data_IF_774960461177
#
_entry.id   IF_774960461177
#
_cell.length_a   1.000
_cell.length_b   1.000
_cell.length_c   1.000
_cell.angle_alpha   90.00
_cell.angle_beta   90.00
_cell.angle_gamma   90.00
#
_symmetry.space_group_name_H-M   'P 1'
#
loop_
_entity.id
_entity.type
_entity.pdbx_description
1 polymer ?
#
# COMPACT_ATOMS: atom_id res chain seq x y z
N UNK A 1 -91.03 96.34 57.09
CA UNK A 1 -90.51 96.02 58.26
C UNK A 1 -89.31 95.18 58.26
N UNK A 2 -87.89 96.42 58.48
CA UNK A 2 -86.68 96.47 58.74
C UNK A 2 -86.69 94.99 59.95
N UNK A 3 -86.09 94.21 59.47
CA UNK A 3 -85.03 93.40 60.55
C UNK A 3 -83.29 93.29 59.92
N UNK A 4 -82.56 93.43 60.02
CA UNK A 4 -81.35 93.28 60.16
C UNK A 4 -80.91 91.87 60.96
N UNK A 5 -79.97 91.65 60.34
CA UNK A 5 -79.44 89.99 60.92
C UNK A 5 -78.26 90.27 60.95
N UNK A 6 -77.54 90.31 62.41
CA UNK A 6 -76.41 90.77 62.89
C UNK A 6 -75.90 89.57 63.13
N UNK A 7 -74.41 89.61 62.64
CA UNK A 7 -73.44 88.40 62.60
C UNK A 7 -72.72 88.83 63.93
N UNK A 8 -73.01 87.73 64.57
CA UNK A 8 -72.22 87.75 65.73
C UNK A 8 -70.93 87.78 66.17
N UNK A 9 -70.14 88.26 66.95
CA UNK A 9 -68.57 88.77 66.86
C UNK A 9 -67.91 87.96 67.69
N UNK A 10 -67.86 86.55 66.96
CA UNK A 10 -66.42 85.97 67.24
C UNK A 10 -65.87 85.42 65.72
N UNK A 11 -66.00 85.66 64.34
CA UNK A 11 -65.45 85.58 63.41
C UNK A 11 -64.01 86.67 63.85
N UNK A 12 -63.87 87.34 64.66
CA UNK A 12 -62.65 88.46 64.57
C UNK A 12 -61.79 88.24 65.84
N UNK A 13 -61.42 87.06 66.56
CA UNK A 13 -60.88 86.96 67.71
C UNK A 13 -59.17 86.22 66.92
N UNK A 14 -59.29 85.68 65.52
CA UNK A 14 -57.90 85.58 65.13
C UNK A 14 -57.39 87.02 64.48
N UNK A 15 -58.25 88.64 64.51
CA UNK A 15 -58.20 89.74 63.80
C UNK A 15 -57.13 90.35 65.07
N UNK A 16 -56.92 90.02 66.08
CA UNK A 16 -55.64 91.34 66.69
C UNK A 16 -54.36 90.05 66.80
N UNK A 17 -54.32 88.63 65.85
CA UNK A 17 -52.69 88.50 65.78
C UNK A 17 -52.70 87.63 64.58
N UNK A 18 -53.43 87.86 63.47
CA UNK A 18 -53.30 87.43 61.89
C UNK A 18 -54.35 88.03 61.33
N UNK A 19 -54.48 89.04 60.54
CA UNK A 19 -54.94 89.60 59.56
C UNK A 19 -54.71 88.55 58.11
N UNK A 20 -55.64 87.90 58.45
CA UNK A 20 -56.35 87.17 57.27
C UNK A 20 -56.61 88.42 55.67
N UNK A 21 -55.81 88.04 54.91
CA UNK A 21 -55.88 88.59 53.47
C UNK A 21 -56.73 88.01 52.75
N UNK A 22 -57.82 89.14 52.33
CA UNK A 22 -58.95 89.05 51.35
C UNK A 22 -58.61 88.26 49.82
N UNK A 23 -56.75 88.12 49.71
CA UNK A 23 -56.29 87.30 48.57
C UNK A 23 -56.15 85.73 49.12
N UNK A 24 -56.07 85.13 50.32
CA UNK A 24 -55.64 84.20 50.70
C UNK A 24 -56.71 83.03 49.91
N UNK A 25 -56.19 81.84 49.39
CA UNK A 25 -56.38 80.92 48.47
C UNK A 25 -55.87 80.79 47.42
N UNK A 26 -57.06 81.25 45.70
CA UNK A 26 -56.67 81.31 44.78
C UNK A 26 -57.29 82.53 44.42
N UNK A 27 -56.16 83.15 44.07
CA UNK A 27 -56.52 85.06 43.51
C UNK A 27 -56.02 84.97 42.42
N UNK A 28 -56.26 85.81 41.73
CA UNK A 28 -55.65 86.53 39.93
C UNK A 28 -54.96 85.40 39.87
N UNK A 29 -55.34 83.86 39.76
CA UNK A 29 -55.13 83.14 39.09
C UNK A 29 -53.10 82.38 39.50
N UNK A 30 -53.71 82.50 41.13
CA UNK A 30 -52.26 82.46 42.00
C UNK A 30 -52.47 81.28 43.36
N UNK A 31 -52.20 80.37 43.74
CA UNK A 31 -52.19 79.59 44.83
C UNK A 31 -51.39 80.60 46.14
N UNK A 32 -52.15 81.12 46.77
CA UNK A 32 -51.90 82.34 47.56
C UNK A 32 -51.77 81.31 49.37
N UNK A 33 -50.73 81.54 49.60
CA UNK A 33 -50.66 80.76 50.91
C UNK A 33 -50.02 81.51 52.30
N UNK A 34 -50.71 81.86 53.31
CA UNK A 34 -49.91 82.38 54.59
C UNK A 34 -48.67 81.40 54.77
N UNK A 35 -47.46 82.09 55.28
CA UNK A 35 -46.51 81.99 55.48
C UNK A 35 -45.75 82.28 56.69
N UNK A 36 -45.61 81.85 57.83
CA UNK A 36 -45.80 82.46 59.50
C UNK A 36 -43.88 82.79 59.35
N UNK A 37 -43.17 81.83 58.33
CA UNK A 37 -41.64 82.67 58.85
C UNK A 37 -41.54 83.83 58.47
N UNK A 38 -41.90 84.64 57.41
CA UNK A 38 -41.69 85.66 56.77
C UNK A 38 -42.91 86.72 56.49
N UNK A 39 -44.08 86.34 57.38
CA UNK A 39 -44.63 87.40 57.39
C UNK A 39 -45.54 87.84 56.85
N UNK A 40 -45.56 87.05 55.54
CA UNK A 40 -46.78 87.77 54.76
C UNK A 40 -47.98 86.17 54.80
N UNK A 41 -48.70 87.15 54.42
CA UNK A 41 -50.47 86.28 54.53
C UNK A 41 -50.95 87.01 52.99
N UNK A 42 -51.15 86.43 52.26
CA UNK A 42 -51.37 87.11 50.89
C UNK A 42 -51.08 86.24 49.95
N UNK A 43 -51.26 86.94 48.47
CA UNK A 43 -50.51 86.28 47.28
C UNK A 43 -49.09 87.27 46.98
N UNK A 44 -48.01 86.81 47.46
CA UNK A 44 -46.87 87.60 46.83
C UNK A 44 -46.67 86.91 45.44
N UNK A 45 -45.32 88.01 45.23
CA UNK A 45 -45.18 87.84 43.91
C UNK A 45 -44.87 86.31 43.47
N UNK A 46 -43.75 85.88 44.18
CA UNK A 46 -43.60 84.80 44.09
C UNK A 46 -44.59 82.93 43.95
N UNK A 47 -45.35 83.17 44.77
CA UNK A 47 -46.76 82.28 44.81
C UNK A 47 -47.03 81.53 43.32
N UNK A 48 -46.91 80.63 42.83
CA UNK A 48 -47.25 79.46 42.24
C UNK A 48 -48.62 80.31 41.03
N UNK A 49 -48.41 79.96 40.00
CA UNK A 49 -49.42 80.32 39.48
C UNK A 49 -50.10 78.71 39.55
N UNK A 50 -51.51 79.35 39.31
CA UNK A 50 -52.63 78.25 38.75
C UNK A 50 -53.58 78.64 37.63
N UNK A 51 -53.62 77.80 36.88
CA UNK A 51 -54.23 77.87 35.68
C UNK A 51 -55.81 77.33 35.63
N UNK A 52 -56.59 77.85 34.87
CA UNK A 52 -57.71 77.34 35.05
C UNK A 52 -57.87 75.96 34.62
N UNK A 53 -57.42 75.22 34.24
CA UNK A 53 -57.37 73.79 34.04
C UNK A 53 -56.39 72.92 35.08
N UNK A 54 -55.92 74.13 36.07
CA UNK A 54 -55.01 73.30 37.33
C UNK A 54 -54.02 72.82 37.32
N UNK A 55 -53.55 73.86 36.03
CA UNK A 55 -52.12 73.60 36.06
C UNK A 55 -51.46 74.46 37.30
N UNK A 56 -49.86 73.83 37.74
CA UNK A 56 -49.35 74.93 38.68
C UNK A 56 -48.22 75.38 37.77
N UNK A 57 -48.07 76.56 37.63
CA UNK A 57 -46.90 77.03 36.74
C UNK A 57 -45.78 78.20 37.72
N UNK A 58 -44.51 77.47 37.77
CA UNK A 58 -43.62 77.77 39.15
C UNK A 58 -42.23 78.34 38.50
N UNK A 59 -42.39 79.58 38.55
CA UNK A 59 -40.96 80.30 37.68
C UNK A 59 -39.61 80.07 37.93
N UNK A 60 -39.44 79.28 39.60
CA UNK A 60 -38.50 78.83 40.31
C UNK A 60 -38.37 77.50 40.23
N UNK A 61 -37.33 77.13 40.88
CA UNK A 61 -37.01 75.50 40.74
C UNK A 61 -38.49 74.67 41.48
N UNK A 62 -38.82 73.93 40.94
CA UNK A 62 -39.46 72.59 41.53
C UNK A 62 -39.16 72.23 42.34
N UNK A 63 -39.17 71.50 43.69
CA UNK A 63 -38.22 70.44 44.59
C UNK A 63 -39.65 69.50 44.91
N UNK A 64 -39.94 68.41 45.16
CA UNK A 64 -40.54 67.37 45.50
C UNK A 64 -40.01 66.03 45.74
N UNK A 65 -40.61 65.48 46.40
CA UNK A 65 -40.15 63.86 46.86
C UNK A 65 -40.09 62.95 46.25
N UNK A 66 -41.97 63.54 45.03
CA UNK A 66 -41.98 62.33 43.89
C UNK A 66 -42.51 62.81 43.22
N UNK A 67 -42.63 62.75 41.43
CA UNK A 67 -43.41 63.30 41.12
C UNK A 67 -44.53 62.23 40.59
N UNK A 68 -45.39 62.55 40.63
CA UNK A 68 -46.56 61.39 40.33
C UNK A 68 -47.32 61.72 39.12
N UNK A 69 -47.28 61.07 37.98
CA UNK A 69 -47.89 61.39 36.51
C UNK A 69 -47.29 60.24 35.75
N UNK A 70 -48.17 60.16 34.12
CA UNK A 70 -47.48 59.37 33.37
C UNK A 70 -46.44 60.13 32.69
N UNK A 71 -46.01 61.20 32.99
CA UNK A 71 -44.83 61.97 32.87
C UNK A 71 -44.76 62.51 30.79
N UNK A 72 -45.78 62.03 31.07
CA UNK A 72 -45.79 62.57 29.07
C UNK A 72 -45.89 63.85 28.58
N UNK A 73 -45.93 64.83 29.55
CA UNK A 73 -46.27 66.09 29.02
C UNK A 73 -44.94 67.19 29.79
N UNK A 74 -43.80 66.52 30.44
CA UNK A 74 -42.63 66.70 30.86
C UNK A 74 -41.57 66.97 29.33
N UNK A 75 -41.92 68.29 28.87
CA UNK A 75 -41.46 68.64 27.82
C UNK A 75 -40.31 70.02 28.27
N UNK A 76 -39.63 70.42 27.06
CA UNK A 76 -38.60 71.43 27.79
C UNK A 76 -37.32 70.57 28.39
N UNK A 77 -37.34 69.68 29.22
CA UNK A 77 -36.22 69.63 29.64
C UNK A 77 -34.53 70.26 29.08
N UNK A 78 -34.40 71.43 29.40
CA UNK A 78 -32.93 72.00 28.82
C UNK A 78 -31.81 71.89 30.20
N UNK A 79 -30.92 71.40 29.71
CA UNK A 79 -29.67 71.50 30.84
C UNK A 79 -29.14 72.56 30.57
N UNK A 80 -28.27 73.40 31.18
CA UNK A 80 -27.10 73.87 31.14
C UNK A 80 -25.75 73.04 30.44
N UNK A 81 -25.04 73.63 29.53
CA UNK A 81 -24.16 73.23 28.98
C UNK A 81 -23.00 72.46 29.48
N UNK A 82 -22.86 72.26 31.16
CA UNK A 82 -22.32 71.35 31.78
C UNK A 82 -22.99 70.40 33.18
N UNK A 83 -24.07 70.46 32.87
CA UNK A 83 -25.09 69.76 34.07
C UNK A 83 -25.35 68.47 33.47
N UNK A 84 -25.12 67.00 34.09
CA UNK A 84 -25.37 65.96 33.68
C UNK A 84 -26.98 65.70 34.58
N UNK A 85 -27.53 65.94 33.38
CA UNK A 85 -29.40 64.78 34.24
C UNK A 85 -29.15 63.38 34.34
N UNK A 86 -29.10 63.07 35.33
CA UNK A 86 -29.20 61.27 35.78
C UNK A 86 -30.18 61.45 36.58
N UNK A 87 -31.34 60.43 35.84
CA UNK A 87 -32.68 59.58 36.37
C UNK A 87 -31.63 58.90 36.88
N UNK A 88 -31.95 58.97 38.50
CA UNK A 88 -30.95 57.84 39.10
C UNK A 88 -32.08 56.91 39.60
N UNK A 89 -31.97 55.89 39.36
CA UNK A 89 -32.89 54.88 39.81
C UNK A 89 -32.93 54.29 40.32
N UNK A 90 -32.18 54.63 42.07
CA UNK A 90 -31.95 53.39 42.73
C UNK A 90 -33.32 52.75 43.52
N UNK A 91 -33.46 51.59 43.20
CA UNK A 91 -34.54 50.99 43.28
C UNK A 91 -35.78 50.26 42.50
N UNK A 92 -35.25 49.69 41.15
CA UNK A 92 -36.05 48.97 39.81
C UNK A 92 -35.66 47.42 40.54
N UNK A 93 -36.48 46.71 40.91
CA UNK A 93 -37.20 45.59 41.15
C UNK A 93 -36.90 44.84 39.87
N UNK A 94 -36.73 43.09 39.62
CA UNK A 94 -36.42 42.54 38.66
C UNK A 94 -38.22 42.39 38.27
N UNK A 95 -38.40 43.13 36.51
CA UNK A 95 -39.10 42.80 35.71
C UNK A 95 -39.16 44.45 35.36
N UNK A 96 -39.10 45.64 35.59
CA UNK A 96 -39.41 46.73 35.53
C UNK A 96 -38.23 47.66 34.06
N UNK A 97 -39.00 47.97 33.16
CA UNK A 97 -38.37 48.62 31.75
C UNK A 97 -38.26 49.67 31.72
N UNK A 98 -36.49 49.93 31.74
CA UNK A 98 -35.40 51.15 32.13
C UNK A 98 -36.40 52.28 30.99
N UNK A 99 -37.03 53.45 31.04
CA UNK A 99 -37.35 54.78 30.05
C UNK A 99 -35.54 55.09 29.82
N UNK A 100 -35.20 54.91 28.33
CA UNK A 100 -34.12 55.94 27.56
C UNK A 100 -34.43 56.74 26.73
N UNK A 101 -34.06 57.44 27.12
CA UNK A 101 -34.36 58.90 26.56
C UNK A 101 -33.23 59.02 25.05
N UNK A 102 -34.57 59.10 24.09
CA UNK A 102 -33.92 59.30 22.70
C UNK A 102 -33.82 60.84 22.04
N UNK A 103 -33.19 61.48 21.75
CA UNK A 103 -32.67 62.95 21.38
C UNK A 103 -32.70 62.98 19.89
N UNK A 104 -33.25 62.69 19.46
CA UNK A 104 -33.33 63.12 17.48
C UNK A 104 -31.91 62.98 16.79
N UNK A 105 -30.73 61.70 17.10
CA UNK A 105 -29.52 61.74 16.56
C UNK A 105 -28.94 60.26 16.79
N UNK A 106 -29.52 59.84 17.01
CA UNK A 106 -29.30 58.36 16.53
C UNK A 106 -28.13 57.13 17.74
N UNK A 107 -28.07 57.75 18.65
CA UNK A 107 -27.21 57.17 19.31
C UNK A 107 -27.51 56.87 20.27
N UNK A 108 -27.34 55.51 21.49
CA UNK A 108 -27.83 54.97 22.40
C UNK A 108 -26.48 54.97 23.07
N UNK A 109 -25.68 56.00 23.99
CA UNK A 109 -24.63 55.47 24.75
C UNK A 109 -24.57 54.95 26.08
N UNK A 110 -23.81 54.07 26.19
CA UNK A 110 -23.64 53.48 27.92
C UNK A 110 -22.22 53.80 28.26
N UNK A 111 -22.21 54.21 29.44
CA UNK A 111 -21.00 54.94 29.73
C UNK A 111 -20.30 53.35 30.38
N UNK A 112 -18.92 52.62 30.29
CA UNK A 112 -18.31 51.43 30.68
C UNK A 112 -17.61 51.74 31.29
N UNK A 113 -16.93 51.33 32.62
CA UNK A 113 -15.51 51.65 33.07
C UNK A 113 -15.37 53.00 33.74
N UNK A 114 -16.11 54.20 33.49
CA UNK A 114 -16.54 55.23 33.45
C UNK A 114 -15.96 56.67 32.43
N UNK A 115 -15.95 56.05 31.24
CA UNK A 115 -15.62 56.06 30.08
C UNK A 115 -17.28 56.86 29.07
N UNK A 116 -17.58 57.61 28.92
CA UNK A 116 -18.94 57.95 28.21
C UNK A 116 -18.62 57.88 27.08
N UNK A 117 -19.38 56.99 26.08
CA UNK A 117 -19.54 57.01 24.82
C UNK A 117 -18.59 55.54 24.60
N UNK A 118 -18.24 54.49 25.69
CA UNK A 118 -17.34 53.38 25.58
C UNK A 118 -18.41 52.46 24.53
N UNK A 119 -19.81 52.26 24.89
CA UNK A 119 -20.66 51.59 23.97
C UNK A 119 -21.80 52.27 23.50
N UNK A 120 -22.13 52.11 21.72
CA UNK A 120 -23.23 52.60 21.28
C UNK A 120 -24.26 51.90 20.65
N UNK A 121 -25.36 52.02 20.48
CA UNK A 121 -26.18 51.83 19.01
C UNK A 121 -25.87 52.49 18.24
N UNK A 122 -25.35 52.36 17.00
CA UNK A 122 -24.84 53.22 15.73
C UNK A 122 -26.14 52.50 14.50
N UNK A 123 -26.80 53.58 13.35
CA UNK A 123 -27.83 53.55 12.64
C UNK A 123 -27.61 52.43 11.54
N UNK A 124 -26.04 52.42 11.27
CA UNK A 124 -25.81 51.06 10.33
C UNK A 124 -24.78 50.35 10.39
N UNK A 125 -24.04 50.21 12.18
CA UNK A 125 -23.11 49.29 12.99
C UNK A 125 -24.06 48.71 13.58
N UNK A 126 -24.98 49.10 14.05
CA UNK A 126 -25.69 48.07 15.24
C UNK A 126 -24.96 48.56 16.53
N UNK A 127 -24.88 47.81 17.68
CA UNK A 127 -23.75 48.04 18.75
C UNK A 127 -22.48 48.16 18.30
N UNK A 128 -21.83 49.03 18.71
CA UNK A 128 -20.37 49.32 18.62
C UNK A 128 -20.17 49.33 20.51
N UNK A 129 -18.97 48.50 20.76
CA UNK A 129 -17.56 48.58 21.93
C UNK A 129 -16.88 48.07 21.52
N UNK A 130 -15.83 48.21 22.44
CA UNK A 130 -14.80 47.39 22.69
C UNK A 130 -14.99 45.99 23.25
N UNK A 131 -15.88 45.77 23.62
CA UNK A 131 -15.97 44.18 23.92
C UNK A 131 -17.37 43.73 23.93
N UNK A 132 -18.76 42.93 23.23
CA UNK A 132 -19.46 42.32 22.85
C UNK A 132 -18.93 41.30 23.84
N UNK A 133 -18.73 40.91 24.88
CA UNK A 133 -18.63 39.24 25.17
C UNK A 133 -20.23 38.79 25.66
N UNK A 134 -20.69 38.03 25.40
CA UNK A 134 -21.29 37.27 25.78
C UNK A 134 -20.89 35.69 25.96
N UNK A 135 -20.79 35.92 27.53
CA UNK A 135 -20.76 34.98 28.59
C UNK A 135 -21.72 33.76 28.68
N UNK A 136 -22.88 34.37 28.23
CA UNK A 136 -24.08 33.59 28.47
C UNK A 136 -25.33 34.58 27.35
N UNK A 137 -25.19 34.04 25.66
CA UNK A 137 -25.83 34.76 24.70
C UNK A 137 -25.70 34.52 23.43
N UNK A 138 -26.19 34.82 22.70
CA UNK A 138 -26.24 35.25 21.04
C UNK A 138 -26.03 36.03 20.39
N UNK A 139 -24.97 36.98 19.79
CA UNK A 139 -25.10 38.12 19.30
C UNK A 139 -25.57 37.78 17.65
N UNK A 140 -26.84 37.69 17.60
CA UNK A 140 -27.56 38.17 16.07
C UNK A 140 -27.62 39.22 15.74
N UNK A 141 -26.33 39.39 14.61
CA UNK A 141 -25.72 40.04 14.82
C UNK A 141 -26.60 39.41 12.78
N UNK A 142 -26.84 40.63 11.72
CA UNK A 142 -27.56 40.26 10.41
C UNK A 142 -26.39 39.76 9.56
N UNK A 143 -24.94 40.43 9.94
CA UNK A 143 -24.13 39.79 9.17
C UNK A 143 -22.88 39.99 9.92
N UNK A 144 -22.27 38.89 10.65
CA UNK A 144 -21.27 38.57 11.13
C UNK A 144 -19.82 38.93 10.44
N UNK A 145 -20.07 38.97 9.26
CA UNK A 145 -18.52 39.06 8.42
C UNK A 145 -19.19 40.24 7.13
N UNK A 146 -18.11 41.11 8.13
CA UNK A 146 -18.32 42.73 7.18
C UNK A 146 -16.59 42.97 7.65
N UNK A 147 -16.22 42.33 6.87
CA UNK A 147 -14.50 42.53 7.18
C UNK A 147 -14.23 43.37 6.03
N UNK A 148 -12.86 44.42 6.15
CA UNK A 148 -12.66 45.61 5.06
C UNK A 148 -11.66 45.11 4.35
N UNK A 149 -11.70 45.93 3.20
CA UNK A 149 -10.81 46.08 2.24
C UNK A 149 -9.20 46.30 3.19
N UNK A 150 -8.32 45.29 2.52
CA UNK A 150 -6.65 45.27 3.15
C UNK A 150 -6.42 44.28 4.57
N UNK A 151 -7.13 43.01 4.02
CA UNK A 151 -6.67 42.19 5.01
C UNK A 151 -5.59 41.33 4.03
N UNK A 152 -4.68 40.60 4.79
CA UNK A 152 -3.90 39.66 4.43
C UNK A 152 -3.42 38.46 5.46
N UNK A 153 -2.39 37.59 5.21
CA UNK A 153 -1.87 36.36 5.64
C UNK A 153 -1.52 37.07 7.16
N UNK A 154 -1.16 38.03 6.98
CA UNK A 154 -0.25 38.60 8.62
C UNK A 154 -1.09 39.62 9.21
N UNK A 155 -2.16 39.49 8.74
CA UNK A 155 -3.65 40.38 9.23
C UNK A 155 -4.98 40.32 8.92
N UNK A 156 -5.34 39.27 9.52
CA UNK A 156 -6.59 38.27 9.46
C UNK A 156 -7.22 39.20 9.90
N UNK A 157 -8.75 39.29 8.98
CA UNK A 157 -9.97 40.07 9.76
C UNK A 157 -10.46 39.53 10.88
N UNK A 158 -10.29 37.81 10.76
CA UNK A 158 -10.79 37.30 11.98
C UNK A 158 -9.89 37.01 12.62
N UNK A 159 -8.85 37.41 14.16
CA UNK A 159 -7.85 36.85 14.62
C UNK A 159 -8.49 36.95 15.92
N UNK A 160 -7.21 36.54 16.82
CA UNK A 160 -7.58 35.83 18.25
C UNK A 160 -6.89 37.27 19.19
N UNK A 161 -7.82 37.49 20.25
CA UNK A 161 -7.23 38.39 20.90
C UNK A 161 -5.66 38.41 21.22
N UNK A 162 -4.61 38.84 21.36
CA UNK A 162 -3.14 38.82 21.25
C UNK A 162 -2.50 37.85 20.65
N UNK A 163 -3.14 37.20 19.89
CA UNK A 163 -2.37 36.27 18.49
C UNK A 163 -3.24 37.14 17.06
N UNK A 164 -2.77 38.31 16.65
CA UNK A 164 -2.68 39.32 15.36
C UNK A 164 -3.04 38.54 14.03
N UNK A 165 -2.42 37.38 13.98
CA UNK A 165 -1.16 37.01 12.86
C UNK A 165 -2.19 35.33 12.80
N UNK A 166 -2.71 35.00 13.67
CA UNK A 166 -3.17 33.47 13.05
C UNK A 166 -5.11 33.75 12.95
N UNK A 167 -5.77 33.27 11.92
CA UNK A 167 -7.10 33.32 11.73
C UNK A 167 -7.32 33.16 10.37
N UNK A 168 -8.59 34.05 10.05
CA UNK A 168 -9.75 33.88 9.00
C UNK A 168 -8.96 35.03 8.04
N UNK A 169 -9.20 35.05 6.40
CA UNK A 169 -8.87 36.63 5.71
C UNK A 169 -9.62 36.31 4.81
N UNK A 170 -10.06 37.19 3.93
CA UNK A 170 -10.47 37.10 2.82
C UNK A 170 -9.27 37.80 1.90
N UNK A 171 -9.32 36.66 0.76
CA UNK A 171 -7.82 36.67 0.19
C UNK A 171 -8.14 37.88 -1.16
N UNK A 172 -9.34 37.38 -1.71
CA UNK A 172 -9.77 37.74 -3.09
C UNK A 172 -11.03 37.66 -3.46
N UNK A 173 -11.81 38.03 -4.77
CA UNK A 173 -13.33 37.22 -4.77
C UNK A 173 -13.14 35.99 -4.89
N UNK A 174 -13.88 35.36 -4.74
CA UNK A 174 -14.06 33.89 -4.35
C UNK A 174 -13.03 33.03 -3.39
N UNK A 175 -12.34 33.53 -2.46
CA UNK A 175 -10.97 33.16 -1.86
C UNK A 175 -11.25 34.06 -0.55
N UNK A 176 -11.14 32.25 0.60
CA UNK A 176 -10.96 32.06 1.74
C UNK A 176 -9.69 32.02 2.17
N UNK A 177 -9.28 32.92 3.02
CA UNK A 177 -7.49 31.94 3.64
C UNK A 177 -7.94 31.65 5.09
N UNK A 178 -7.45 30.86 5.35
CA UNK A 178 -6.86 30.48 6.97
C UNK A 178 -5.25 30.85 7.08
N UNK A 179 -4.77 31.69 8.27
CA UNK A 179 -3.20 31.68 8.28
C UNK A 179 -2.82 31.38 9.80
N UNK A 180 -1.67 31.18 9.89
CA UNK A 180 -1.53 30.53 11.21
C UNK A 180 -0.08 31.31 11.04
N UNK A 181 0.58 32.15 11.86
CA UNK A 181 2.03 32.76 12.02
C UNK A 181 2.20 33.87 10.98
N UNK A 182 0.92 34.30 10.37
CA UNK A 182 1.05 35.41 9.98
C UNK A 182 1.42 34.94 7.94
N UNK A 183 0.81 33.87 7.59
CA UNK A 183 1.34 32.64 6.42
C UNK A 183 -0.17 31.96 6.56
N UNK A 184 -0.65 31.94 5.11
CA UNK A 184 -1.50 31.20 4.26
C UNK A 184 -1.30 29.75 4.49
N UNK A 185 -1.85 28.89 5.32
CA UNK A 185 -1.91 27.49 5.40
C UNK A 185 -3.18 26.56 4.59
N UNK A 186 -4.08 27.57 4.37
CA UNK A 186 -4.82 26.88 3.50
C UNK A 186 -5.73 27.67 2.71
N UNK A 187 -6.30 27.54 1.91
CA UNK A 187 -6.99 28.55 0.57
C UNK A 187 -7.75 27.58 0.34
N UNK A 188 -9.39 28.36 0.79
CA UNK A 188 -10.10 27.56 -0.13
C UNK A 188 -10.84 28.65 -1.44
N UNK A 189 -11.06 28.33 -2.39
CA UNK A 189 -11.65 29.08 -3.59
C UNK A 189 -12.41 27.90 -4.64
N UNK A 190 -12.88 28.52 -5.60
CA UNK A 190 -13.92 28.06 -6.82
C UNK A 190 -13.19 27.11 -7.74
N UNK A 191 -11.66 26.51 -7.65
CA UNK A 191 -11.40 25.58 -7.83
C UNK A 191 -11.07 24.27 -6.92
N UNK A 192 -11.60 24.70 -5.61
CA UNK A 192 -11.27 23.68 -4.63
C UNK A 192 -10.30 24.03 -3.41
N UNK A 193 -9.99 23.49 -2.51
CA UNK A 193 -8.75 23.42 -1.55
C UNK A 193 -7.25 23.45 -1.60
N UNK A 194 -6.78 24.48 -1.04
CA UNK A 194 -5.30 24.33 -1.44
C UNK A 194 -4.44 24.56 0.01
N UNK A 195 -3.66 23.19 0.28
CA UNK A 195 -2.91 23.21 2.22
C UNK A 195 -1.87 23.36 1.50
N UNK A 196 -1.13 24.13 2.56
CA UNK A 196 0.15 24.24 2.36
C UNK A 196 0.72 23.37 3.34
N UNK A 197 1.70 22.29 3.14
CA UNK A 197 2.41 21.26 4.29
C UNK A 197 1.64 20.23 3.80
N UNK A 198 1.43 19.41 5.29
CA UNK A 198 0.96 18.09 5.52
C UNK A 198 -0.54 18.17 5.80
N UNK A 199 -1.57 17.07 4.89
CA UNK A 199 -2.41 16.38 5.79
C UNK A 199 -2.58 15.60 6.82
N UNK A 200 -2.80 15.62 7.58
CA UNK A 200 -2.86 14.29 8.73
C UNK A 200 -3.94 13.58 8.97
N UNK A 201 -4.40 12.83 8.90
CA UNK A 201 -5.94 12.12 8.97
C UNK A 201 -5.85 11.12 9.84
N UNK A 202 -6.34 10.65 10.78
CA UNK A 202 -6.70 9.43 11.32
C UNK A 202 -7.60 8.47 11.23
N UNK A 203 -8.48 8.82 9.41
CA UNK A 203 -9.14 8.32 8.82
C UNK A 203 -8.82 7.95 7.41
N UNK A 204 -9.79 7.68 6.22
CA UNK A 204 -9.53 7.26 5.16
C UNK A 204 -9.45 8.77 4.72
N UNK A 205 -8.34 9.43 3.57
CA UNK A 205 -8.97 10.24 2.91
C UNK A 205 -9.81 9.58 1.34
N UNK A 206 -11.10 9.98 1.15
CA UNK A 206 -11.96 10.01 0.16
C UNK A 206 -11.73 11.15 -1.02
N UNK A 207 -10.96 10.56 -2.11
CA UNK A 207 -10.65 11.60 -3.48
C UNK A 207 -11.83 11.40 -4.16
N UNK A 208 -12.85 10.57 -4.40
CA UNK A 208 -13.47 10.29 -5.08
C UNK A 208 -13.26 9.77 -6.34
N UNK A 209 -12.52 10.42 -7.62
CA UNK A 209 -11.86 10.51 -8.62
C UNK A 209 -10.18 9.66 -8.77
N UNK A 210 -9.37 10.78 -8.07
CA UNK A 210 -8.61 9.96 -8.53
C UNK A 210 -7.20 11.17 -7.22
N UNK A 211 -6.43 10.43 -6.63
CA UNK A 211 -5.47 11.24 -5.95
C UNK A 211 -4.33 11.03 -7.18
N UNK A 212 -3.46 12.40 -7.19
CA UNK A 212 -2.66 12.92 -8.22
C UNK A 212 -1.28 12.82 -7.37
N UNK A 213 -0.52 12.15 -8.21
CA UNK A 213 1.56 12.21 -7.64
C UNK A 213 1.67 13.69 -7.70
N UNK A 214 2.78 14.10 -7.19
CA UNK A 214 3.20 15.37 -7.87
C UNK A 214 4.30 15.27 -9.48
N UNK A 215 3.78 16.27 -9.76
CA UNK A 215 4.32 16.36 -11.37
C UNK A 215 5.76 15.89 -11.56
N UNK A 216 6.53 16.95 -10.46
CA UNK A 216 8.16 16.86 -10.12
C UNK A 216 8.40 16.01 -9.51
N UNK A 217 7.50 14.49 -9.27
CA UNK A 217 8.47 14.00 -8.75
C UNK A 217 9.65 12.80 -9.00
N UNK A 218 10.11 12.24 -8.74
CA UNK A 218 11.58 11.21 -9.33
C UNK A 218 11.90 10.02 -8.41
N UNK A 219 12.78 9.45 -8.94
CA UNK A 219 13.42 8.53 -8.18
C UNK A 219 14.16 8.45 -6.79
N UNK A 220 14.54 9.66 -7.12
CA UNK A 220 15.02 9.87 -5.37
C UNK A 220 13.98 10.76 -4.32
N UNK A 221 13.07 11.48 -4.77
CA UNK A 221 11.74 11.65 -4.38
C UNK A 221 10.41 11.51 -4.86
N UNK A 222 10.55 10.48 -4.31
CA UNK A 222 8.97 9.63 -5.00
C UNK A 222 7.45 10.37 -4.32
N UNK A 223 6.64 10.70 -5.32
CA UNK A 223 5.33 11.53 -5.23
C UNK A 223 4.71 10.59 -4.38
N UNK A 224 4.65 9.71 -3.99
CA UNK A 224 4.04 8.90 -2.91
C UNK A 224 4.90 8.08 -2.20
N UNK A 225 5.06 9.02 -0.96
CA UNK A 225 6.26 8.49 0.08
C UNK A 225 5.83 8.53 1.35
N UNK A 226 6.35 8.40 2.26
CA UNK A 226 6.36 8.91 3.76
C UNK A 226 7.24 9.47 4.48
N UNK A 227 6.39 9.92 5.36
CA UNK A 227 7.14 11.02 6.00
C UNK A 227 8.40 10.40 6.67
N UNK A 228 9.48 11.15 6.63
CA UNK A 228 10.30 11.03 6.97
C UNK A 228 11.32 9.81 6.37
N UNK A 229 10.86 9.28 5.29
CA UNK A 229 11.69 7.95 4.09
C UNK A 229 11.13 8.84 2.81
N UNK A 230 11.63 9.97 2.39
CA UNK A 230 11.50 10.79 1.25
C UNK A 230 12.22 10.09 0.39
N UNK A 231 13.33 8.62 -0.24
CA UNK A 231 13.82 8.03 -1.17
C UNK A 231 12.91 6.44 -1.44
N UNK A 232 12.11 5.84 -0.40
CA UNK A 232 11.32 5.40 -0.42
C UNK A 232 9.80 5.38 -1.12
N UNK A 233 9.46 4.82 -1.94
CA UNK A 233 7.86 5.07 -2.88
C UNK A 233 7.72 4.69 -3.98
N UNK A 234 6.49 5.48 -4.77
CA UNK A 234 6.02 5.40 -5.90
C UNK A 234 6.26 6.60 -6.52
N UNK A 235 7.23 6.41 -7.75
CA UNK A 235 7.01 7.87 -8.67
C UNK A 235 7.06 8.02 -10.15
N UNK A 236 6.90 8.77 -10.70
CA UNK A 236 6.26 8.90 -11.74
C UNK A 236 7.44 9.08 -13.36
N UNK A 237 7.63 7.98 -13.92
CA UNK A 237 8.96 7.53 -14.78
C UNK A 237 9.31 8.46 -16.15
N UNK A 238 7.86 8.45 -16.10
CA UNK A 238 7.44 9.19 -17.54
C UNK A 238 6.19 8.78 -18.13
N UNK A 239 5.58 8.80 -19.03
CA UNK A 239 3.82 8.37 -20.22
C UNK A 239 4.27 6.90 -19.82
N UNK A 240 2.93 6.37 -19.55
CA UNK A 240 2.92 4.96 -19.48
C UNK A 240 3.32 4.44 -18.54
N UNK A 241 4.34 4.99 -17.37
CA UNK A 241 5.60 3.89 -16.75
C UNK A 241 5.39 4.79 -15.39
N UNK A 242 5.58 3.16 -14.39
CA UNK A 242 5.00 3.58 -13.26
C UNK A 242 6.80 2.92 -12.59
N UNK A 243 7.39 3.62 -11.43
CA UNK A 243 8.37 3.31 -11.06
C UNK A 243 8.26 3.39 -9.24
N UNK A 244 8.65 1.79 -8.75
CA UNK A 244 9.09 1.84 -7.10
C UNK A 244 10.42 1.52 -6.59
N UNK A 245 10.48 2.95 -6.12
CA UNK A 245 11.89 3.20 -5.74
C UNK A 245 11.97 2.81 -3.96
N UNK A 246 13.54 2.14 -3.67
CA UNK A 246 13.80 2.22 -2.20
C UNK A 246 15.21 2.74 -2.41
N UNK A 247 15.00 3.60 -1.10
CA UNK A 247 16.38 4.87 -0.83
C UNK A 247 17.22 5.38 -2.23
N UNK A 248 16.26 5.58 -3.08
CA UNK A 248 16.67 6.15 -4.49
C UNK A 248 16.53 5.37 -5.61
N UNK A 249 17.13 3.91 -5.71
CA UNK A 249 16.81 3.49 -6.31
C UNK A 249 15.63 2.70 -7.06
N UNK A 250 15.55 2.81 -8.30
CA UNK A 250 14.24 1.95 -8.70
C UNK A 250 14.98 0.37 -8.70
N UNK A 251 13.74 -0.09 -8.27
CA UNK A 251 13.56 -1.62 -8.11
C UNK A 251 12.35 -2.30 -8.95
N UNK A 252 11.29 -1.62 -9.52
CA UNK A 252 10.65 -2.11 -10.48
C UNK A 252 10.18 -1.17 -11.17
N UNK A 253 9.99 -1.41 -12.23
CA UNK A 253 9.44 -0.65 -13.30
C UNK A 253 8.19 -1.44 -14.09
N UNK A 254 7.28 -0.73 -13.89
CA UNK A 254 6.12 -1.25 -14.64
C UNK A 254 5.28 -0.17 -15.52
N UNK A 255 5.39 -0.91 -17.00
CA UNK A 255 5.32 0.19 -18.58
C UNK A 255 3.86 -0.64 -19.16
N UNK A 256 3.76 -0.13 -20.35
CA UNK A 256 2.95 -0.49 -21.06
C UNK A 256 2.94 -2.07 -21.76
N UNK A 257 4.45 -3.06 -21.93
CA UNK A 257 4.81 -3.83 -21.99
C UNK A 257 4.78 -5.00 -21.13
N UNK A 258 4.94 -4.50 -19.82
CA UNK A 258 5.27 -5.64 -18.82
C UNK A 258 5.74 -4.86 -17.93
N UNK A 259 6.96 -5.80 -16.84
CA UNK A 259 7.48 -5.35 -15.61
C UNK A 259 9.03 -5.74 -15.59
N UNK A 260 10.13 -5.10 -15.19
CA UNK A 260 11.03 -5.25 -15.01
C UNK A 260 11.39 -4.88 -13.48
N UNK A 261 12.04 -5.98 -12.62
CA UNK A 261 12.39 -6.03 -11.42
C UNK A 261 13.85 -6.15 -11.54
N UNK A 262 14.69 -4.61 -11.05
CA UNK A 262 16.30 -4.36 -11.02
C UNK A 262 16.36 -5.27 -9.35
N UNK A 263 17.42 -6.81 -9.58
CA UNK A 263 17.86 -7.63 -8.54
C UNK A 263 17.15 -8.87 -8.59
N UNK A 264 17.01 -9.59 -7.04
CA UNK A 264 16.51 -11.04 -7.02
C UNK A 264 14.63 -10.35 -6.90
N UNK A 265 14.23 -11.30 -7.53
CA UNK A 265 12.82 -11.57 -7.30
C UNK A 265 12.45 -12.77 -6.65
N UNK A 266 12.19 -12.91 -5.26
CA UNK A 266 12.02 -13.82 -4.43
C UNK A 266 10.45 -14.50 -4.51
N UNK A 267 9.87 -15.85 -4.53
CA UNK A 267 8.59 -15.74 -4.95
C UNK A 267 8.43 -17.44 -4.02
N UNK A 268 7.58 -17.13 -2.91
CA UNK A 268 7.44 -18.24 -1.92
C UNK A 268 6.53 -19.30 -2.43
N UNK A 269 5.59 -18.59 -3.13
CA UNK A 269 4.51 -19.53 -3.85
C UNK A 269 5.08 -19.21 -5.73
N UNK A 270 3.79 -20.55 -6.14
CA UNK A 270 4.00 -20.59 -7.58
C UNK A 270 4.47 -19.26 -8.67
N UNK A 271 5.42 -19.29 -9.72
CA UNK A 271 4.76 -18.33 -10.58
C UNK A 271 4.66 -19.44 -11.40
N UNK A 272 3.68 -18.95 -12.35
CA UNK A 272 2.80 -19.18 -13.71
C UNK A 272 3.34 -18.49 -14.97
N UNK A 273 3.86 -18.83 -15.98
CA UNK A 273 4.31 -18.36 -16.93
C UNK A 273 4.46 -19.22 -17.90
N UNK A 274 3.55 -18.73 -19.24
CA UNK A 274 3.53 -19.06 -20.51
C UNK A 274 4.50 -19.63 -21.03
N UNK A 275 6.11 -18.35 -20.95
CA UNK A 275 7.07 -18.47 -21.54
C UNK A 275 8.04 -17.83 -20.91
N UNK A 276 9.52 -18.93 -20.68
CA UNK A 276 10.57 -18.36 -20.19
C UNK A 276 11.55 -18.18 -21.17
N UNK A 277 11.76 -16.93 -20.93
CA UNK A 277 13.30 -16.95 -22.59
C UNK A 277 14.27 -16.41 -22.33
N UNK A 278 15.16 -16.14 -22.46
CA UNK A 278 16.51 -15.46 -22.37
C UNK A 278 17.54 -16.34 -20.99
N UNK A 279 18.50 -15.64 -19.90
CA UNK A 279 19.10 -16.62 -19.63
C UNK A 279 18.56 -17.22 -18.39
N UNK A 280 17.83 -17.80 -18.36
CA UNK A 280 16.98 -18.97 -17.34
C UNK A 280 16.79 -19.98 -18.41
N UNK A 281 17.03 -19.78 -19.59
CA UNK A 281 17.07 -21.34 -20.59
C UNK A 281 18.49 -21.53 -20.69
N UNK A 282 18.73 -23.00 -20.01
CA UNK A 282 20.19 -23.21 -20.58
C UNK A 282 20.87 -23.08 -22.01
N UNK A 283 21.43 -22.53 -22.27
CA UNK A 283 22.34 -22.87 -23.77
C UNK A 283 22.19 -24.68 -24.22
N UNK A 284 23.04 -24.64 -25.08
CA UNK A 284 23.05 -26.07 -25.81
C UNK A 284 24.65 -26.56 -25.00
N UNK A 285 25.28 -25.87 -24.73
CA UNK A 285 26.66 -26.04 -24.14
C UNK A 285 26.48 -26.42 -22.48
N UNK A 286 25.83 -25.21 -21.66
CA UNK A 286 25.14 -25.69 -20.46
C UNK A 286 24.51 -27.22 -20.50
N UNK A 287 23.72 -27.27 -21.12
CA UNK A 287 22.66 -28.80 -20.97
C UNK A 287 23.69 -29.63 -21.42
N UNK A 288 24.69 -29.91 -22.20
CA UNK A 288 25.80 -31.17 -22.44
C UNK A 288 26.80 -30.97 -21.25
N UNK A 289 26.96 -30.08 -20.85
CA UNK A 289 28.00 -30.13 -19.83
C UNK A 289 27.58 -30.38 -18.14
N UNK A 290 25.98 -30.13 -18.17
CA UNK A 290 25.97 -30.38 -16.87
C UNK A 290 25.97 -29.63 -15.55
N UNK A 291 26.84 -28.62 -15.92
CA UNK A 291 27.22 -27.62 -14.65
C UNK A 291 26.61 -26.44 -14.05
N UNK A 292 25.69 -26.10 -14.34
CA UNK A 292 24.72 -25.29 -14.33
C UNK A 292 23.54 -25.40 -13.73
N UNK A 293 23.54 -25.38 -12.24
CA UNK A 293 21.70 -25.38 -11.37
C UNK A 293 21.04 -24.21 -11.29
N UNK A 294 20.88 -23.24 -12.23
CA UNK A 294 20.43 -21.91 -11.87
C UNK A 294 19.42 -21.81 -13.30
N UNK A 295 19.86 -22.80 -14.34
CA UNK A 295 19.34 -22.50 -15.28
C UNK A 295 17.89 -23.44 -15.87
N UNK A 296 16.80 -23.45 -16.14
CA UNK A 296 16.10 -24.54 -16.76
C UNK A 296 16.02 -25.11 -17.86
N UNK A 297 16.10 -26.53 -17.89
CA UNK A 297 16.68 -27.30 -18.68
C UNK A 297 14.84 -27.69 -19.90
N UNK A 298 14.64 -26.93 -20.67
CA UNK A 298 13.77 -27.03 -21.53
C UNK A 298 13.63 -28.48 -22.58
N UNK A 299 12.86 -29.29 -22.99
CA UNK A 299 12.66 -30.59 -23.48
C UNK A 299 14.07 -30.59 -24.48
N UNK A 300 13.89 -29.27 -25.77
CA UNK A 300 15.03 -29.83 -26.47
C UNK A 300 16.40 -29.74 -25.58
N UNK A 301 16.82 -29.07 -24.81
CA UNK A 301 17.92 -29.14 -23.93
C UNK A 301 18.44 -30.87 -23.15
N UNK A 302 17.13 -31.44 -22.26
CA UNK A 302 17.59 -32.28 -22.44
C UNK A 302 17.72 -33.28 -23.16
N UNK A 303 16.98 -33.59 -24.38
CA UNK A 303 17.16 -34.42 -25.65
C UNK A 303 19.21 -34.07 -25.99
N UNK A 304 19.46 -32.97 -26.38
CA UNK A 304 20.61 -33.01 -26.25
C UNK A 304 21.94 -33.18 -25.18
N UNK A 305 21.78 -33.00 -23.97
CA UNK A 305 21.98 -33.75 -22.70
C UNK A 305 22.52 -34.96 -22.55
N UNK A 306 21.08 -35.74 -23.23
CA UNK A 306 21.05 -37.53 -23.21
C UNK A 306 21.44 -37.79 -24.47
N UNK A 307 21.49 -36.93 -25.50
CA UNK A 307 21.89 -37.61 -26.60
C UNK A 307 24.37 -37.82 -26.27
N UNK A 308 24.22 -36.63 -26.13
CA UNK A 308 25.59 -36.11 -25.63
C UNK A 308 26.41 -37.63 -24.74
N UNK A 309 25.50 -37.96 -23.37
CA UNK A 309 25.63 -38.77 -22.50
C UNK A 309 25.45 -40.30 -23.04
N UNK A 310 24.86 -40.41 -23.99
CA UNK A 310 24.50 -41.72 -24.51
C UNK A 310 25.83 -41.79 -25.96
N UNK A 311 26.35 -40.83 -26.27
CA UNK A 311 27.35 -41.25 -27.20
C UNK A 311 28.85 -41.15 -26.36
N UNK A 312 29.38 -41.00 -25.78
CA UNK A 312 30.12 -41.44 -24.83
C UNK A 312 30.32 -43.13 -23.91
N UNK A 313 28.93 -43.59 -23.92
CA UNK A 313 28.90 -44.76 -23.33
C UNK A 313 28.88 -46.15 -24.56
N UNK A 314 29.76 -46.38 -24.47
CA UNK A 314 29.99 -47.59 -25.31
C UNK A 314 29.35 -48.97 -25.00
N UNK A 315 28.33 -48.94 -26.10
CA UNK A 315 27.17 -49.85 -25.97
C UNK A 315 27.34 -51.36 -26.28
N UNK A 316 28.75 -51.43 -26.42
CA UNK A 316 29.52 -52.77 -26.86
C UNK A 316 31.30 -52.71 -25.82
N UNK A 317 31.34 -53.45 -24.91
CA UNK A 317 32.59 -53.69 -24.24
C UNK A 317 33.76 -53.55 -25.35
N UNK A 318 34.80 -52.59 -24.88
CA UNK A 318 36.11 -53.39 -25.31
C UNK A 318 36.39 -54.68 -25.61
N UNK A 319 36.94 -55.26 -26.83
CA UNK A 319 37.48 -57.05 -27.12
C UNK A 319 36.36 -57.35 -27.18
N UNK A 320 35.09 -57.02 -27.34
CA UNK A 320 34.04 -58.06 -27.72
C UNK A 320 34.25 -58.47 -29.71
N UNK A 321 34.54 -59.99 -29.76
CA UNK A 321 34.21 -59.74 -31.52
C UNK A 321 32.64 -60.27 -31.56
N UNK A 322 32.57 -59.46 -32.57
CA UNK A 322 31.40 -59.92 -33.81
C UNK A 322 31.57 -59.65 -34.84
N UNK A 323 31.20 -60.64 -35.74
CA UNK A 323 30.82 -60.84 -37.47
C UNK A 323 30.31 -59.97 -38.11
N UNK A 324 30.78 -59.64 -38.77
CA UNK A 324 30.22 -58.11 -39.80
C UNK A 324 29.73 -58.82 -41.28
N UNK A 325 29.00 -58.57 -41.64
CA UNK A 325 28.75 -58.52 -43.27
C UNK A 325 29.36 -57.46 -44.07
N UNK A 326 30.56 -57.45 -43.93
CA UNK A 326 31.47 -56.15 -44.91
C UNK A 326 32.46 -56.45 -45.15
N UNK A 327 33.36 -56.14 -45.88
CA UNK A 327 34.46 -56.09 -46.49
C UNK A 327 35.68 -55.20 -45.49
N UNK A 328 35.31 -54.95 -44.71
CA UNK A 328 36.11 -53.93 -43.58
C UNK A 328 35.49 -53.68 -42.79
N UNK A 329 36.22 -53.79 -41.10
CA UNK A 329 35.91 -53.49 -39.99
C UNK A 329 35.31 -52.01 -39.93
N UNK A 330 33.99 -51.51 -39.45
CA UNK A 330 33.29 -50.66 -39.15
C UNK A 330 34.20 -49.45 -38.17
N UNK A 331 33.78 -48.28 -38.37
CA UNK A 331 34.84 -47.22 -37.46
C UNK A 331 34.32 -47.60 -36.15
N UNK A 332 35.30 -47.52 -35.02
CA UNK A 332 35.72 -48.20 -33.92
C UNK A 332 35.44 -49.79 -33.39
N UNK A 333 35.86 -50.62 -34.98
CA UNK A 333 36.01 -51.70 -34.76
C UNK A 333 37.48 -52.27 -35.33
N UNK A 334 38.20 -53.34 -34.89
CA UNK A 334 39.08 -53.65 -35.51
C UNK A 334 39.03 -55.35 -35.83
N UNK A 335 40.24 -55.77 -36.82
CA UNK A 335 40.13 -57.32 -37.21
C UNK A 335 40.72 -58.47 -36.15
N UNK A 336 39.86 -59.14 -35.84
CA UNK A 336 40.32 -60.10 -35.08
C UNK A 336 40.81 -61.07 -35.76
N UNK A 337 42.44 -60.80 -36.52
CA UNK A 337 43.05 -61.89 -37.58
C UNK A 337 43.12 -63.19 -36.57
N UNK A 338 43.30 -63.60 -35.72
CA UNK A 338 43.41 -64.99 -35.40
C UNK A 338 41.94 -65.94 -35.97
N UNK A 339 40.61 -65.04 -36.03
CA UNK A 339 39.95 -65.77 -36.62
C UNK A 339 39.74 -66.15 -37.98
N UNK A 340 40.45 -65.54 -38.43
CA UNK A 340 40.50 -65.76 -40.36
C UNK A 340 40.59 -66.65 -40.40
N UNK A 341 39.65 -67.81 -41.31
CA UNK A 341 39.37 -68.60 -41.76
C UNK A 341 39.30 -69.88 -40.39
N UNK A 342 38.54 -69.67 -39.36
CA UNK A 342 38.73 -70.56 -38.32
C UNK A 342 37.18 -70.28 -37.29
N UNK A 343 36.98 -71.17 -37.07
CA UNK A 343 35.89 -71.73 -35.70
C UNK A 343 35.97 -71.00 -34.60
N UNK A 344 34.99 -70.30 -33.43
CA UNK A 344 35.53 -70.11 -32.67
C UNK A 344 34.54 -71.12 -31.77
N UNK A 345 35.77 -71.15 -30.82
CA UNK A 345 36.00 -72.11 -29.50
C UNK A 345 36.06 -71.35 -28.59
N UNK A 346 34.94 -71.85 -27.96
CA UNK A 346 35.28 -71.16 -25.75
C UNK A 346 36.25 -71.76 -25.23
N UNK A 347 36.86 -71.51 -23.73
CA UNK A 347 37.92 -71.82 -23.62
C UNK A 347 36.73 -72.53 -22.58
N UNK A 348 37.58 -73.63 -22.33
CA UNK A 348 37.22 -74.66 -21.74
C UNK A 348 36.93 -74.81 -20.03
N UNK A 349 37.72 -73.79 -19.72
CA UNK A 349 38.01 -72.88 -18.00
C UNK A 349 37.70 -74.68 -17.04
N UNK A 350 38.68 -75.81 -17.30
CA UNK A 350 38.05 -77.01 -16.61
C UNK A 350 36.95 -77.35 -16.91
N UNK A 351 35.99 -77.03 -17.70
CA UNK A 351 34.87 -78.15 -17.78
C UNK A 351 35.03 -79.85 -18.51
N UNK A 352 36.86 -79.74 -19.09
CA UNK A 352 36.63 -80.99 -19.42
C UNK A 352 36.51 -81.45 -21.05
N UNK A 353 35.80 -80.32 -21.54
CA UNK A 353 35.15 -80.42 -23.49
C UNK A 353 36.16 -80.54 -24.52
N UNK A 354 37.58 -79.33 -23.90
CA UNK A 354 38.84 -79.82 -24.63
C UNK A 354 39.23 -80.66 -23.91
N UNK A 355 40.07 -81.57 -24.97
CA UNK A 355 40.75 -82.73 -24.57
C UNK A 355 42.37 -82.49 -24.33
N UNK A 356 42.39 -81.19 -24.54
CA UNK A 356 43.89 -80.78 -24.38
C UNK A 356 44.05 -79.57 -23.56
N UNK A 357 42.83 -79.40 -22.77
CA UNK A 357 42.45 -78.63 -21.37
C UNK A 357 42.33 -77.16 -21.72
N UNK A 358 42.25 -76.55 -20.56
CA UNK A 358 42.47 -74.86 -20.90
C UNK A 358 43.23 -74.16 -21.77
N UNK A 359 42.74 -73.77 -22.43
CA UNK A 359 43.84 -72.73 -23.78
C UNK A 359 43.63 -71.30 -23.33
N UNK A 360 44.64 -70.51 -23.54
CA UNK A 360 44.57 -69.10 -23.54
C UNK A 360 43.93 -68.63 -24.66
N UNK A 361 43.07 -67.46 -24.24
CA UNK A 361 42.11 -66.62 -25.25
C UNK A 361 43.03 -66.31 -26.55
N UNK A 362 42.70 -66.41 -27.58
CA UNK A 362 43.81 -66.41 -29.12
C UNK A 362 44.29 -67.35 -29.36
N UNK A 363 44.21 -68.72 -28.35
CA UNK A 363 44.86 -69.78 -28.87
C UNK A 363 44.65 -70.53 -29.97
N UNK A 364 45.39 -70.52 -31.66
CA UNK A 364 44.94 -71.55 -32.21
C UNK A 364 44.42 -72.97 -31.91
N UNK A 365 43.81 -74.10 -32.60
CA UNK A 365 44.04 -75.20 -32.92
C UNK A 365 43.64 -75.83 -34.13
N UNK A 366 44.35 -77.05 -34.35
CA UNK A 366 44.76 -77.20 -35.71
C UNK A 366 42.81 -78.77 -36.28
N UNK A 367 42.73 -78.64 -37.27
CA UNK A 367 41.58 -79.76 -37.06
C UNK A 367 41.91 -81.26 -37.08
N UNK A 368 41.51 -81.88 -36.86
CA UNK A 368 41.66 -83.90 -36.64
C UNK A 368 40.49 -83.76 -36.39
N UNK A 369 40.27 -85.72 -36.53
CA UNK A 369 39.36 -86.79 -36.82
C UNK A 369 39.16 -87.46 -35.44
N UNK A 370 38.20 -87.67 -34.74
CA UNK A 370 38.19 -88.90 -33.72
C UNK A 370 38.51 -89.67 -34.32
N UNK A 371 39.96 -90.49 -33.53
CA UNK A 371 40.12 -91.92 -33.78
C UNK A 371 39.09 -93.12 -33.26
N UNK A 372 38.75 -93.75 -34.48
CA UNK A 372 37.57 -94.71 -34.84
C UNK A 372 38.37 -95.87 -35.37
N UNK A 373 37.67 -97.63 -35.31
CA UNK A 373 37.89 -98.33 -35.95
C UNK A 373 36.86 -98.57 -37.55
N UNK A 374 37.85 -99.18 -38.12
CA UNK A 374 36.75 -100.16 -38.83
C UNK A 374 36.78 -101.49 -39.07
N UNK A 375 36.09 -102.35 -39.18
CA UNK A 375 35.88 -103.58 -39.24
C UNK A 375 35.85 -104.35 -40.50
N UNK A 376 37.12 -104.65 -41.09
CA UNK A 376 37.24 -105.40 -42.09
C UNK A 376 37.01 -106.74 -42.33
N UNK A 377 35.98 -107.21 -43.02
CA UNK A 377 35.80 -109.03 -43.15
C UNK A 377 36.67 -109.67 -44.32
N UNK A 378 37.46 -110.49 -44.19
CA UNK A 378 38.76 -111.13 -44.77
C UNK A 378 38.36 -113.20 -44.75
N UNK A 379 38.46 -113.67 -45.36
CA UNK A 379 38.88 -115.05 -45.06
C UNK A 379 39.65 -115.51 -44.69
N UNK A 380 39.79 -117.10 -43.88
CA UNK A 380 40.66 -117.60 -42.87
C UNK A 380 41.22 -118.10 -43.82
N UNK A 381 42.52 -118.40 -43.88
CA UNK A 381 43.63 -119.08 -43.92
C UNK A 381 44.59 -118.70 -45.17
N UNK A 382 46.14 -119.36 -45.24
CA UNK A 382 46.38 -120.31 -44.35
C UNK A 382 48.08 -119.53 -43.45
N UNK A 383 48.17 -120.64 -42.84
CA UNK A 383 49.38 -120.74 -41.62
C UNK A 383 50.40 -121.35 -42.57
N UNK A 384 51.07 -120.27 -43.26
CA UNK A 384 52.40 -120.91 -44.02
C UNK A 384 53.46 -121.14 -43.32
N UNK A 385 53.61 -122.39 -43.40
CA UNK A 385 55.08 -123.24 -42.38
C UNK A 385 56.03 -122.18 -43.11
N UNK A 386 57.02 -121.99 -42.33
CA UNK A 386 57.62 -120.84 -43.11
C UNK A 386 58.76 -121.56 -43.28
N UNK A 387 59.22 -122.85 -43.56
CA UNK A 387 60.49 -123.59 -43.92
C UNK A 387 60.43 -123.27 -45.34
N UNK A 388 60.05 -123.33 -46.36
CA UNK A 388 60.31 -123.27 -47.58
C UNK A 388 60.15 -122.07 -48.94
N UNK A 389 60.29 -121.06 -47.91
CA UNK A 389 59.97 -119.42 -48.63
C UNK A 389 61.00 -118.74 -48.10
N UNK A 390 62.00 -118.72 -47.02
CA UNK A 390 62.94 -117.58 -46.68
C UNK A 390 62.36 -116.80 -46.02
N UNK A 391 61.47 -116.72 -45.18
CA UNK A 391 61.11 -115.52 -44.71
C UNK A 391 61.50 -116.15 -42.72
N UNK A 392 61.55 -114.84 -41.76
CA UNK A 392 61.45 -115.39 -40.61
C UNK A 392 60.60 -115.84 -40.01
N UNK A 393 60.41 -117.15 -39.44
CA UNK A 393 60.28 -117.58 -38.61
C UNK A 393 59.53 -116.69 -37.34
N UNK A 394 58.45 -116.32 -37.63
CA UNK A 394 57.31 -115.95 -37.07
C UNK A 394 56.53 -114.76 -37.13
N UNK A 395 56.70 -114.03 -38.13
CA UNK A 395 56.04 -113.07 -38.70
C UNK A 395 54.17 -114.25 -39.05
N UNK A 396 52.84 -113.40 -38.56
CA UNK A 396 51.40 -114.32 -38.75
C UNK A 396 51.63 -113.06 -40.31
N UNK A 397 51.32 -113.77 -41.12
CA UNK A 397 50.99 -112.87 -42.39
C UNK A 397 49.42 -113.01 -43.14
N UNK A 398 49.06 -112.29 -42.51
CA UNK A 398 47.10 -112.51 -43.31
C UNK A 398 46.93 -112.17 -44.75
N UNK A 399 47.28 -113.04 -45.76
CA UNK A 399 47.26 -112.84 -47.10
C UNK A 399 45.44 -112.90 -47.43
N UNK A 400 44.95 -111.27 -47.86
CA UNK A 400 43.77 -111.13 -48.34
C UNK A 400 43.35 -112.28 -49.85
N UNK A 401 43.55 -113.46 -49.87
CA UNK A 401 43.33 -113.88 -51.07
C UNK A 401 41.44 -114.66 -51.25
N UNK A 402 41.47 -113.60 -52.34
CA UNK A 402 40.00 -113.90 -52.93
C UNK A 402 40.59 -114.95 -54.29
N UNK A 403 39.53 -116.02 -53.64
CA UNK A 403 39.57 -117.02 -54.66
C UNK A 403 40.48 -118.56 -54.68
N UNK A 404 40.48 -119.08 -54.08
CA UNK A 404 40.86 -121.08 -54.56
C UNK A 404 39.88 -121.93 -53.67
N UNK A 405 38.89 -122.46 -54.43
CA UNK A 405 38.37 -123.09 -53.74
C UNK A 405 37.26 -123.31 -52.75
N UNK A 406 36.08 -123.10 -53.50
CA UNK A 406 34.49 -123.57 -52.75
C UNK A 406 34.65 -124.01 -51.43
N UNK A 407 35.32 -123.65 -50.72
CA UNK A 407 35.20 -123.72 -49.17
C UNK A 407 34.13 -122.94 -48.49
N UNK A 408 33.30 -122.99 -47.98
CA UNK A 408 32.07 -121.61 -47.34
C UNK A 408 33.52 -121.07 -45.85
N UNK A 409 34.03 -120.31 -46.32
CA UNK A 409 35.00 -120.06 -45.11
C UNK A 409 34.63 -119.00 -44.13
N UNK A 410 34.34 -119.06 -43.27
CA UNK A 410 33.65 -117.87 -41.92
C UNK A 410 34.40 -117.23 -42.11
N UNK A 411 34.23 -115.65 -42.27
CA UNK A 411 34.59 -114.29 -42.65
C UNK A 411 35.14 -114.71 -41.10
N UNK A 412 36.26 -114.16 -40.83
CA UNK A 412 36.48 -113.48 -39.31
C UNK A 412 36.84 -111.68 -39.95
N UNK A 413 36.40 -110.77 -38.69
CA UNK A 413 36.41 -109.67 -38.55
C UNK A 413 37.78 -109.32 -37.99
N UNK A 414 38.91 -108.52 -38.79
CA UNK A 414 39.58 -108.12 -38.12
C UNK A 414 39.66 -106.53 -38.22
N UNK A 415 39.67 -105.72 -36.81
CA UNK A 415 40.09 -104.34 -36.72
C UNK A 415 40.83 -103.92 -37.24
N UNK A 416 41.25 -102.97 -38.63
CA UNK A 416 42.09 -102.14 -38.74
C UNK A 416 42.22 -101.32 -38.16
N UNK A 417 44.00 -101.09 -37.71
CA UNK A 417 44.42 -99.95 -37.01
C UNK A 417 43.80 -98.25 -36.53
N UNK A 418 43.63 -98.06 -35.86
CA UNK A 418 43.46 -96.93 -35.01
C UNK A 418 44.17 -95.78 -35.62
N UNK A 419 43.95 -95.08 -36.52
CA UNK A 419 44.38 -93.52 -36.78
C UNK A 419 43.50 -92.13 -35.97
N UNK A 420 44.10 -91.03 -35.40
CA UNK A 420 42.89 -89.95 -35.09
C UNK A 420 43.29 -89.61 -33.90
N UNK A 421 42.76 -89.11 -32.86
CA UNK A 421 42.77 -88.79 -31.63
C UNK A 421 41.68 -88.28 -30.28
N UNK A 422 41.42 -87.70 -30.04
CA UNK A 422 40.37 -87.63 -28.74
C UNK A 422 39.19 -86.91 -29.08
N UNK A 423 38.90 -86.36 -30.46
CA UNK A 423 37.90 -85.34 -30.90
C UNK A 423 37.67 -84.91 -32.19
N UNK A 424 36.84 -85.16 -33.03
CA UNK A 424 36.73 -84.44 -34.00
C UNK A 424 36.41 -83.04 -34.27
N UNK A 425 37.42 -82.16 -34.78
CA UNK A 425 37.34 -80.87 -34.82
C UNK A 425 37.33 -79.69 -36.00
N UNK A 426 37.32 -78.71 -36.38
CA UNK A 426 37.86 -77.82 -37.14
C UNK A 426 39.16 -77.18 -36.66
N UNK A 427 39.95 -76.69 -37.50
CA UNK A 427 40.73 -75.22 -37.09
C UNK A 427 40.02 -74.24 -36.48
N UNK A 428 40.14 -73.74 -35.40
CA UNK A 428 39.62 -73.11 -34.44
C UNK A 428 40.51 -71.61 -33.30
N UNK A 429 40.39 -70.67 -32.98
CA UNK A 429 40.86 -70.41 -31.85
C UNK A 429 39.76 -70.21 -30.63
N UNK A 430 40.50 -70.28 -29.71
CA UNK A 430 40.05 -69.95 -28.32
C UNK A 430 39.26 -68.40 -28.24
N UNK A 431 38.00 -68.51 -27.68
CA UNK A 431 37.71 -67.30 -27.06
C UNK A 431 36.72 -67.38 -26.03
N UNK A 432 36.51 -66.68 -24.93
CA UNK A 432 35.21 -66.44 -24.30
C UNK A 432 34.42 -65.76 -24.49
N UNK A 433 33.14 -66.59 -24.37
CA UNK A 433 31.89 -66.79 -24.61
C UNK A 433 31.61 -65.90 -23.25
N UNK A 434 30.55 -64.63 -23.46
CA UNK A 434 30.15 -64.24 -21.78
C UNK A 434 28.12 -63.95 -22.42
N UNK A 435 27.69 -63.90 -21.45
CA UNK A 435 26.42 -63.66 -21.78
C UNK A 435 26.19 -62.57 -21.06
N UNK A 436 25.33 -61.29 -21.52
CA UNK A 436 24.95 -60.89 -20.81
C UNK A 436 23.89 -60.87 -19.51
N UNK A 437 23.92 -60.94 -18.07
CA UNK A 437 23.22 -61.15 -17.10
C UNK A 437 22.02 -60.44 -17.06
#
# INVERSE_FOLDING_TARGET
>A
MIFTVIAGPYAQDWGLFATISSTMGTNANRMCIGEASRGDIGCPTYAPSISSAGHVSVTGNLQAAQFIGDGSGLTNLSLPSSATDRISTTGIGSGSTLGMVVADRGTISFTLAGVQGAAYLHATAGLVGPAISTTTGNVQALRILNSTAGEAAATPGFSWSGDSNTGMYWVGADQLGLTTGGVQRVLVNSSGLRVAGYVSTTGVIDAGAAIYGFAGDSITAPGYTWSGDTNTGMYWVGADQLGLTTGGVQRVLVNTTGATVTGNFTVTGSITGNTVAGGMVATQAEAEAGTNNDHIMTPLRVLQAITKALSTAPTVPTGAIMAFDLTSCPSGWTEYTPARGRFLRGVDNGAGNDPDGTRTIGATQGDMFASHTHTAYAPVNDRNDAATQGWPVDNIHNAFRTSDRSRDVALQSQAIGQNGGAETRPKNVAVLYCRKS
#
